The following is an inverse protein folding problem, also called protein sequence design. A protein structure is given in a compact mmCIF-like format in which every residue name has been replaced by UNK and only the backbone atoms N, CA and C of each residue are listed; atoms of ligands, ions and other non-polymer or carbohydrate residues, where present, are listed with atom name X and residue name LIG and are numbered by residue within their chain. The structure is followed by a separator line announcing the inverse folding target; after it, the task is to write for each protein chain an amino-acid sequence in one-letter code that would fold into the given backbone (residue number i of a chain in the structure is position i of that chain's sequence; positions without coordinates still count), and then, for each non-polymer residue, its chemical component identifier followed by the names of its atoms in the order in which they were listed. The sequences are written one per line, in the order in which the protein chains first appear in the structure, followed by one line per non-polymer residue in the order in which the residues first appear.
data_IF_132791576778
#
_entry.id   IF_132791576778
#
_cell.length_a   1.000
_cell.length_b   1.000
_cell.length_c   1.000
_cell.angle_alpha   90.00
_cell.angle_beta   90.00
_cell.angle_gamma   90.00
#
_symmetry.space_group_name_H-M   'P 1'
#
loop_
_entity.id
_entity.type
_entity.pdbx_description
1 polymer ?
#
# COMPACT_ATOMS: atom_id res chain seq x y z
N UNK A 1 -3.04 35.14 24.15
CA UNK A 1 -3.93 34.91 22.81
C UNK A 1 -2.96 35.60 22.17
N UNK A 2 -2.67 37.45 21.97
CA UNK A 2 -1.34 38.53 20.87
C UNK A 2 -0.63 37.85 20.80
N UNK A 3 0.76 37.81 21.94
CA UNK A 3 2.15 36.85 22.19
C UNK A 3 2.41 36.00 21.05
N UNK A 4 1.27 35.02 21.52
CA UNK A 4 1.57 33.56 20.56
C UNK A 4 1.30 34.12 18.75
N UNK A 5 0.01 34.71 18.89
CA UNK A 5 0.22 35.25 17.48
C UNK A 5 1.59 35.93 16.91
N UNK A 6 2.38 37.09 17.42
CA UNK A 6 3.61 37.45 17.01
C UNK A 6 4.25 36.26 16.87
N UNK A 7 4.66 35.30 17.93
CA UNK A 7 5.16 34.34 17.45
C UNK A 7 5.37 33.09 16.62
N UNK A 8 3.96 33.33 16.24
CA UNK A 8 3.51 32.35 15.03
C UNK A 8 4.19 33.01 13.57
N UNK A 9 4.79 31.79 12.83
CA UNK A 9 5.28 31.59 11.42
C UNK A 9 4.19 31.37 10.50
N UNK A 10 2.94 30.57 10.41
CA UNK A 10 1.52 30.11 10.06
C UNK A 10 0.52 31.25 9.80
N UNK A 11 0.45 32.23 8.72
CA UNK A 11 -0.52 33.18 8.36
C UNK A 11 -1.92 32.77 9.08
N UNK A 12 -2.21 31.39 8.82
CA UNK A 12 -3.38 30.98 9.21
C UNK A 12 -3.96 30.34 10.97
N UNK A 13 -2.42 30.37 11.20
CA UNK A 13 -2.54 30.24 12.89
C UNK A 13 -2.67 31.49 13.62
N UNK A 14 -1.91 32.17 12.90
CA UNK A 14 -2.11 34.01 13.32
C UNK A 14 -3.54 34.87 13.44
N UNK A 15 -4.42 34.49 12.68
CA UNK A 15 -5.32 34.83 12.48
C UNK A 15 -6.17 33.84 13.26
N UNK A 16 -6.39 32.84 13.63
CA UNK A 16 -7.01 31.95 14.38
C UNK A 16 -6.80 32.56 16.01
N UNK A 17 -5.44 32.64 16.04
CA UNK A 17 -5.20 33.55 17.79
C UNK A 17 -5.74 34.81 17.79
N UNK A 18 -5.83 35.32 16.63
CA UNK A 18 -5.96 36.88 16.75
C UNK A 18 -7.60 36.98 17.40
N UNK A 19 -8.52 36.32 16.27
CA UNK A 19 -9.64 35.60 16.42
C UNK A 19 -9.80 35.26 17.89
N UNK A 20 -9.21 34.44 18.29
CA UNK A 20 -9.33 33.77 20.12
C UNK A 20 -9.10 34.93 21.03
N UNK A 21 -8.16 35.93 20.61
CA UNK A 21 -7.97 36.67 21.73
C UNK A 21 -9.25 37.57 21.43
N UNK A 22 -10.07 38.22 20.63
CA UNK A 22 -11.23 39.06 20.75
C UNK A 22 -11.81 38.35 21.89
N UNK A 23 -12.52 36.83 21.65
CA UNK A 23 -13.02 36.13 22.34
C UNK A 23 -12.43 36.73 24.15
N UNK A 24 -11.06 36.35 24.57
CA UNK A 24 -10.73 36.41 25.55
C UNK A 24 -10.25 37.76 26.01
N UNK A 25 -10.55 38.69 25.61
CA UNK A 25 -10.86 40.10 25.46
C UNK A 25 -12.45 40.91 26.20
N UNK A 26 -13.15 39.49 26.14
CA UNK A 26 -14.70 39.84 26.27
C UNK A 26 -15.75 40.35 25.17
N UNK A 27 -14.69 40.04 23.93
CA UNK A 27 -15.11 40.42 22.78
C UNK A 27 -16.55 39.55 22.06
N UNK A 28 -17.44 40.04 21.29
CA UNK A 28 -18.43 38.79 20.86
C UNK A 28 -18.12 37.60 20.05
N UNK A 29 -18.59 36.64 19.40
CA UNK A 29 -18.64 35.66 18.64
C UNK A 29 -18.37 36.43 17.47
N UNK A 30 -19.35 37.14 17.18
CA UNK A 30 -19.55 37.92 15.53
C UNK A 30 -18.38 38.60 15.55
N UNK A 31 -17.50 39.18 16.72
CA UNK A 31 -16.57 40.42 16.10
C UNK A 31 -15.27 39.38 15.93
N UNK A 32 -15.28 38.10 16.91
CA UNK A 32 -14.13 37.01 16.20
C UNK A 32 -14.18 36.14 15.36
N UNK A 33 -15.49 36.03 14.43
CA UNK A 33 -15.41 35.42 13.22
C UNK A 33 -15.36 37.11 11.84
N UNK A 34 -15.48 37.70 12.13
CA UNK A 34 -15.09 38.53 11.38
C UNK A 34 -13.21 38.98 11.58
N UNK A 35 -12.75 39.07 12.50
CA UNK A 35 -11.02 38.55 12.49
C UNK A 35 -11.24 37.70 11.74
N UNK A 36 -11.69 36.21 12.11
CA UNK A 36 -10.79 34.98 11.47
C UNK A 36 -11.23 35.01 9.89
N UNK A 37 -12.66 35.47 9.55
CA UNK A 37 -12.56 35.75 8.17
C UNK A 37 -13.55 34.87 8.09
N UNK A 38 -14.85 34.21 8.94
CA UNK A 38 -15.00 32.85 8.81
C UNK A 38 -16.28 32.61 9.88
N UNK A 39 -17.07 31.10 9.52
CA UNK A 39 -18.97 31.93 10.16
C UNK A 39 -18.67 31.51 11.83
N UNK A 40 -19.26 31.87 12.26
CA UNK A 40 -19.70 32.03 14.05
C UNK A 40 -19.26 30.30 14.69
N UNK A 41 -19.70 29.40 13.65
CA UNK A 41 -19.14 28.03 13.81
C UNK A 41 -17.85 27.44 14.00
N UNK A 42 -17.11 28.02 13.09
CA UNK A 42 -15.81 27.72 12.94
C UNK A 42 -14.91 28.43 13.98
N UNK A 43 -15.32 29.45 14.27
CA UNK A 43 -14.40 29.89 15.81
C UNK A 43 -14.96 29.19 17.02
N UNK A 44 -16.21 28.60 17.01
CA UNK A 44 -16.63 27.30 17.97
C UNK A 44 -15.81 26.35 17.96
N UNK A 45 -15.39 25.75 16.53
CA UNK A 45 -14.54 24.31 16.48
C UNK A 45 -13.10 25.04 16.72
N UNK A 46 -12.76 26.52 16.43
CA UNK A 46 -10.93 26.35 16.80
C UNK A 46 -11.05 26.89 18.49
N UNK A 47 -12.12 27.30 18.93
CA UNK A 47 -11.85 27.12 20.74
C UNK A 47 -12.07 26.12 20.98
N UNK A 48 -12.96 25.22 20.55
CA UNK A 48 -12.76 23.28 21.26
C UNK A 48 -11.66 22.92 20.99
N UNK A 49 -10.82 22.93 19.43
CA UNK A 49 -9.77 22.10 19.32
C UNK A 49 -8.57 23.59 20.25
N UNK A 50 -8.50 24.80 20.30
CA UNK A 50 -7.71 24.98 21.35
C UNK A 50 -7.28 25.13 22.50
N UNK A 51 -8.87 24.49 23.24
CA UNK A 51 -8.84 24.18 24.99
C UNK A 51 -8.18 22.64 24.94
N UNK A 52 -7.86 22.00 23.62
CA UNK A 52 -7.93 20.89 23.42
C UNK A 52 -6.06 20.16 23.56
N UNK A 53 -5.95 20.85 22.35
CA UNK A 53 -4.42 21.11 21.94
C UNK A 53 -3.33 22.26 22.15
N UNK A 54 -4.12 23.33 22.70
CA UNK A 54 -3.58 24.55 22.94
C UNK A 54 -3.22 24.73 21.46
N UNK A 55 -2.26 26.70 21.57
CA UNK A 55 -1.97 26.89 19.78
C UNK A 55 -1.95 26.06 18.88
N UNK A 56 -0.97 24.69 18.89
CA UNK A 56 -0.72 23.64 17.94
C UNK A 56 -2.34 23.31 17.31
N UNK A 57 -3.19 23.26 18.22
CA UNK A 57 -4.65 23.15 17.97
C UNK A 57 -5.23 23.70 16.17
N UNK A 58 -4.34 24.92 16.37
CA UNK A 58 -5.04 25.77 15.60
C UNK A 58 -4.11 25.63 14.07
N UNK A 59 -3.03 24.97 13.98
CA UNK A 59 -2.50 24.48 12.99
C UNK A 59 -2.97 23.81 11.62
N UNK A 60 -3.17 23.96 11.00
CA UNK A 60 -3.58 22.72 9.82
C UNK A 60 -2.87 21.46 10.03
N UNK A 61 -3.80 20.52 10.19
CA UNK A 61 -3.23 19.13 10.26
C UNK A 61 -2.60 18.88 8.85
N UNK A 62 -2.18 17.52 8.63
CA UNK A 62 -2.14 17.00 7.21
C UNK A 62 -3.33 16.09 7.30
N UNK A 63 -4.16 16.19 5.81
CA UNK A 63 -5.36 15.70 5.88
C UNK A 63 -5.08 13.61 5.91
N UNK A 64 -5.63 13.32 6.61
CA UNK A 64 -5.41 11.68 6.56
C UNK A 64 -5.41 10.51 5.71
N UNK A 65 -5.62 11.77 4.51
CA UNK A 65 -5.64 11.19 3.10
C UNK A 65 -6.96 10.26 3.34
N UNK A 66 -7.28 9.65 1.79
CA UNK A 66 -7.86 8.10 1.41
C UNK A 66 -7.74 7.00 2.92
N UNK A 67 -8.63 6.60 3.47
CA UNK A 67 -8.45 5.06 4.37
C UNK A 67 -7.90 4.20 3.27
N UNK A 68 -7.22 3.30 3.88
CA UNK A 68 -6.55 2.18 2.91
C UNK A 68 -7.82 1.79 2.47
N UNK A 69 -8.29 0.90 1.22
CA UNK A 69 -8.74 0.08 0.95
C UNK A 69 -8.91 -1.28 1.98
N UNK A 70 -7.50 -2.04 2.03
CA UNK A 70 -7.90 -2.85 3.11
C UNK A 70 -7.43 -2.52 4.38
N UNK A 71 -8.37 -3.00 5.33
CA UNK A 71 -8.60 -2.56 6.62
C UNK A 71 -7.42 -3.65 7.36
N UNK A 72 -6.99 -3.53 8.75
CA UNK A 72 -6.00 -4.11 9.17
C UNK A 72 -5.69 -5.41 9.84
N UNK A 73 -6.87 -6.17 9.53
CA UNK A 73 -7.34 -7.51 9.44
C UNK A 73 -7.09 -8.11 8.01
N UNK A 74 -7.69 -7.67 7.25
CA UNK A 74 -7.03 -7.64 5.45
C UNK A 74 -5.65 -7.83 5.32
N UNK A 75 -5.09 -6.82 5.56
CA UNK A 75 -3.51 -6.33 5.36
C UNK A 75 -3.18 -7.50 6.28
N UNK A 76 -3.26 -8.18 7.29
CA UNK A 76 -2.57 -8.98 8.29
C UNK A 76 -2.81 -10.43 7.38
N UNK A 77 -4.03 -10.67 7.24
CA UNK A 77 -4.38 -11.93 6.37
C UNK A 77 -3.94 -12.06 5.20
N UNK A 78 -3.65 -10.86 4.27
CA UNK A 78 -2.70 -10.86 3.29
C UNK A 78 -1.38 -11.52 3.06
N UNK A 79 -0.36 -10.86 4.72
CA UNK A 79 0.73 -11.45 4.68
C UNK A 79 0.79 -12.29 5.01
N UNK A 80 -0.11 -13.30 5.72
CA UNK A 80 0.10 -14.69 6.59
C UNK A 80 -0.62 -15.61 5.21
N UNK A 81 -1.38 -15.43 4.63
CA UNK A 81 -1.26 -15.71 2.83
C UNK A 81 0.14 -16.10 2.19
N UNK A 82 0.29 -14.75 2.17
CA UNK A 82 1.60 -14.44 1.11
C UNK A 82 2.68 -15.58 1.50
N UNK A 83 3.16 -15.75 3.28
CA UNK A 83 4.03 -16.23 3.67
C UNK A 83 3.48 -17.97 3.60
N UNK A 84 2.35 -18.20 3.88
CA UNK A 84 2.08 -19.90 3.90
C UNK A 84 2.43 -20.48 2.48
N UNK A 85 2.40 -19.33 1.58
CA UNK A 85 2.14 -19.67 0.44
C UNK A 85 1.20 -20.48 -0.32
N UNK A 86 0.38 -20.59 -1.48
CA UNK A 86 -0.52 -21.08 -2.28
C UNK A 86 -1.09 -22.35 -1.47
N UNK A 87 -1.96 -23.17 -1.71
CA UNK A 87 -2.04 -24.37 -1.64
C UNK A 87 -2.62 -24.57 -2.92
N UNK A 88 -1.85 -25.74 -3.66
CA UNK A 88 -1.94 -25.74 -5.05
C UNK A 88 -3.17 -26.67 -5.29
N UNK A 89 -3.99 -27.29 -4.21
CA UNK A 89 -5.22 -28.49 -4.51
C UNK A 89 -6.35 -27.05 -4.43
N UNK A 90 -6.41 -26.00 -3.89
CA UNK A 90 -7.46 -24.88 -3.26
C UNK A 90 -7.14 -23.94 -4.47
N UNK A 91 -6.06 -23.34 -4.41
CA UNK A 91 -5.36 -22.09 -5.25
C UNK A 91 -5.16 -22.42 -6.82
N UNK A 92 -5.08 -23.28 -7.21
CA UNK A 92 -4.59 -23.55 -8.54
C UNK A 92 -3.06 -22.77 -8.83
N UNK A 93 -2.29 -22.94 -8.26
CA UNK A 93 -1.35 -22.41 -8.49
C UNK A 93 0.06 -22.75 -7.73
N UNK A 94 1.36 -22.52 -7.86
CA UNK A 94 2.42 -23.30 -7.33
C UNK A 94 3.34 -21.82 -6.23
N UNK A 95 3.02 -20.75 -7.09
CA UNK A 95 3.45 -19.14 -6.62
C UNK A 95 2.30 -18.54 -6.53
N UNK A 96 2.18 -17.65 -5.76
CA UNK A 96 1.30 -16.52 -5.70
C UNK A 96 2.20 -15.30 -6.69
N UNK A 97 0.74 -15.19 -7.82
CA UNK A 97 1.13 -13.80 -8.74
C UNK A 97 0.08 -12.67 -8.13
N UNK A 98 0.43 -11.39 -8.21
CA UNK A 98 -0.30 -10.14 -7.91
C UNK A 98 -1.87 -10.42 -7.98
N UNK A 99 -2.15 -10.89 -9.24
CA UNK A 99 -3.59 -11.06 -10.03
C UNK A 99 -4.35 -12.47 -9.30
N UNK A 100 -3.43 -13.29 -8.69
CA UNK A 100 -3.96 -14.59 -7.81
C UNK A 100 -4.21 -13.94 -6.68
N UNK A 101 -3.42 -13.36 -5.94
CA UNK A 101 -3.72 -12.58 -4.48
C UNK A 101 -4.99 -11.52 -4.51
N UNK A 102 -4.91 -10.59 -6.12
CA UNK A 102 -6.40 -10.27 -6.23
C UNK A 102 -7.60 -10.92 -6.10
N UNK A 103 -7.67 -12.32 -6.87
CA UNK A 103 -8.45 -13.09 -6.63
C UNK A 103 -9.06 -13.33 -5.11
N UNK A 104 -7.56 -14.38 -4.82
CA UNK A 104 -8.10 -14.49 -3.41
C UNK A 104 -8.94 -13.51 -2.62
N UNK A 105 -8.14 -12.18 -1.89
CA UNK A 105 -8.85 -10.84 -1.72
C UNK A 105 -10.59 -11.06 -1.77
N UNK A 106 -10.44 -10.91 -3.29
CA UNK A 106 -11.83 -11.09 -3.66
C UNK A 106 -12.66 -12.23 -2.93
N UNK A 107 -12.30 -13.73 -2.67
CA UNK A 107 -12.96 -14.58 -2.69
C UNK A 107 -13.22 -14.59 -1.26
N UNK A 108 -11.92 -14.54 -0.52
CA UNK A 108 -12.03 -14.52 1.25
C UNK A 108 -12.66 -13.11 1.99
N UNK A 109 -12.56 -12.25 1.18
CA UNK A 109 -13.13 -10.96 2.06
C UNK A 109 -13.83 -9.89 0.77
N UNK A 110 -14.67 -10.30 -0.14
CA UNK A 110 -15.21 -9.69 -1.13
C UNK A 110 -14.76 -8.35 -1.76
N UNK A 111 -13.32 -8.03 -1.19
CA UNK A 111 -12.71 -6.78 -1.78
C UNK A 111 -11.91 -6.68 -3.40
N UNK A 112 -12.82 -6.25 -4.19
CA UNK A 112 -11.90 -6.09 -5.24
C UNK A 112 -10.68 -4.64 -5.07
N UNK A 113 -10.09 -4.87 -5.61
CA UNK A 113 -8.81 -4.80 -5.91
C UNK A 113 -7.67 -4.52 -7.46
N UNK A 114 -7.26 -3.66 -7.83
CA UNK A 114 -6.17 -3.89 -8.95
C UNK A 114 -5.44 -4.44 -8.66
N UNK A 115 -4.18 -5.14 -9.41
CA UNK A 115 -3.04 -5.77 -9.16
C UNK A 115 -1.89 -5.06 -8.29
N UNK A 116 -2.05 -3.47 -9.04
CA UNK A 116 -1.27 -2.19 -8.65
C UNK A 116 -1.59 -2.09 -7.00
N UNK A 117 -2.44 -2.29 -6.85
CA UNK A 117 -2.62 -1.86 -5.17
C UNK A 117 -2.24 -2.63 -4.52
N UNK A 118 -2.50 -4.02 -4.58
CA UNK A 118 -2.09 -4.92 -3.75
C UNK A 118 -0.32 -5.16 -4.03
N UNK A 119 -0.05 -4.61 -4.89
CA UNK A 119 1.44 -4.79 -5.07
C UNK A 119 2.51 -3.47 -4.70
N UNK A 120 1.52 -2.19 -4.61
CA UNK A 120 1.85 -1.21 -3.40
C UNK A 120 1.70 -1.63 -1.73
N UNK A 121 0.54 -2.18 -1.59
CA UNK A 121 0.39 -2.51 -0.16
C UNK A 121 1.74 -4.14 0.29
N UNK A 122 1.81 -4.82 -0.75
CA UNK A 122 3.25 -5.68 -0.41
C UNK A 122 4.58 -5.05 -0.19
N UNK A 123 4.35 -4.23 -1.29
CA UNK A 123 5.91 -2.98 -0.97
C UNK A 123 5.90 -2.46 0.32
N UNK A 124 5.15 -2.11 0.90
CA UNK A 124 4.58 -1.27 2.30
C UNK A 124 5.03 -2.20 3.20
N UNK A 125 4.70 -3.35 3.09
CA UNK A 125 4.87 -4.35 3.97
C UNK A 125 6.23 -4.89 3.63
N UNK A 126 7.08 -4.31 3.12
CA UNK A 126 8.63 -4.73 3.07
C UNK A 126 8.88 -6.27 1.62
N UNK A 127 7.47 -6.58 0.76
CA UNK A 127 7.73 -7.64 -0.20
C UNK A 127 8.35 -7.17 -1.06
N UNK A 128 9.08 -7.44 -1.60
CA UNK A 128 9.88 -7.39 -3.71
C UNK A 128 9.23 -8.48 -4.98
N UNK A 129 9.10 -7.99 -5.68
CA UNK A 129 8.76 -8.79 -6.57
C UNK A 129 10.12 -9.73 -6.86
N UNK A 130 10.06 -11.23 -6.23
CA UNK A 130 10.90 -12.28 -6.84
C UNK A 130 11.08 -12.48 -8.44
N UNK A 131 11.92 -11.72 -9.19
CA UNK A 131 12.02 -11.82 -10.22
C UNK A 131 13.45 -12.75 -10.56
N UNK A 132 13.63 -13.69 -11.30
CA UNK A 132 14.07 -14.66 -11.99
C UNK A 132 15.11 -14.30 -12.50
N UNK A 133 17.01 -14.25 -11.98
CA UNK A 133 17.76 -13.83 -12.45
C UNK A 133 17.85 -14.54 -13.92
N UNK A 134 17.83 -13.82 -15.20
CA UNK A 134 18.05 -14.83 -16.34
C UNK A 134 19.57 -15.56 -16.55
N UNK A 135 20.52 -14.71 -15.58
CA UNK A 135 22.07 -15.34 -15.80
C UNK A 135 22.31 -15.77 -14.36
N UNK A 136 22.32 -16.79 -13.96
CA UNK A 136 22.70 -17.49 -12.60
C UNK A 136 24.76 -17.17 -12.85
N UNK A 137 25.35 -16.26 -11.56
CA UNK A 137 26.39 -16.36 -11.72
C UNK A 137 27.69 -17.29 -11.79
N UNK A 138 27.21 -18.56 -11.71
CA UNK A 138 28.17 -19.77 -11.69
C UNK A 138 27.79 -19.91 -13.15
N UNK A 139 27.18 -19.74 -13.85
CA UNK A 139 26.85 -19.72 -15.32
C UNK A 139 28.31 -19.98 -16.18
N UNK A 140 28.90 -20.95 -16.45
CA UNK A 140 30.28 -20.63 -17.26
C UNK A 140 29.77 -20.81 -18.79
N UNK A 141 29.88 -20.20 -19.49
CA UNK A 141 29.76 -20.02 -21.05
C UNK A 141 30.78 -20.70 -21.34
N UNK A 142 32.11 -21.45 -21.29
CA UNK A 142 32.86 -22.51 -22.19
C UNK A 142 32.11 -23.67 -21.95
N UNK A 143 31.93 -23.70 -20.79
CA UNK A 143 31.17 -25.09 -20.50
C UNK A 143 29.86 -25.42 -21.10
N UNK A 144 28.98 -24.28 -21.67
CA UNK A 144 27.51 -24.70 -22.16
C UNK A 144 28.45 -24.22 -23.63
N UNK A 145 29.29 -24.15 -24.27
CA UNK A 145 29.80 -24.29 -25.43
C UNK A 145 30.39 -26.10 -25.58
N UNK A 146 30.70 -26.21 -25.02
CA UNK A 146 31.67 -27.52 -24.71
C UNK A 146 30.88 -28.85 -24.50
N UNK A 147 29.53 -28.30 -23.85
CA UNK A 147 28.15 -28.95 -23.89
C UNK A 147 27.46 -29.25 -25.08
N UNK A 148 27.50 -27.70 -25.93
CA UNK A 148 26.52 -28.10 -27.13
C UNK A 148 27.34 -28.71 -28.33
N UNK A 149 28.94 -28.53 -28.14
CA UNK A 149 29.66 -29.16 -29.50
C UNK A 149 30.11 -30.59 -28.89
N UNK A 150 29.94 -30.82 -27.79
CA UNK A 150 30.80 -32.25 -27.50
C UNK A 150 29.14 -32.90 -26.77
N UNK A 151 27.79 -32.40 -27.61
CA UNK A 151 26.56 -33.52 -27.59
C UNK A 151 26.97 -34.66 -28.31
N UNK A 152 26.98 -35.59 -27.86
CA UNK A 152 27.37 -37.28 -28.21
C UNK A 152 26.04 -37.14 -29.46
N UNK A 153 26.24 -38.01 -30.48
CA UNK A 153 25.14 -38.32 -31.43
C UNK A 153 23.66 -38.64 -30.86
N UNK A 154 22.94 -38.06 -31.01
CA UNK A 154 21.73 -39.05 -30.17
C UNK A 154 21.65 -40.35 -30.28
N UNK A 155 21.75 -41.54 -29.59
CA UNK A 155 21.89 -42.96 -29.13
C UNK A 155 20.31 -42.95 -29.31
N UNK A 156 19.30 -42.52 -29.96
CA UNK A 156 18.03 -43.30 -30.10
C UNK A 156 17.93 -44.61 -30.50
N UNK A 157 17.99 -45.10 -29.47
CA UNK A 157 17.50 -46.67 -29.37
C UNK A 157 16.02 -46.60 -30.15
N UNK A 158 15.86 -47.24 -31.27
CA UNK A 158 14.47 -47.67 -32.28
C UNK A 158 13.52 -47.92 -31.49
N UNK A 159 12.58 -47.72 -30.50
CA UNK A 159 11.63 -48.76 -30.47
C UNK A 159 11.20 -49.50 -31.21
N UNK A 160 11.12 -50.68 -30.90
CA UNK A 160 10.76 -52.15 -31.61
C UNK A 160 9.44 -52.06 -32.34
N UNK A 161 8.90 -52.27 -33.79
CA UNK A 161 8.02 -51.84 -34.24
C UNK A 161 7.08 -52.33 -33.46
N UNK A 162 5.47 -51.74 -33.24
CA UNK A 162 4.42 -52.86 -32.67
C UNK A 162 4.18 -53.98 -33.46
N UNK A 163 4.05 -54.87 -32.89
CA UNK A 163 2.93 -56.03 -33.86
C UNK A 163 1.76 -55.51 -33.81
N UNK A 164 2.01 -56.26 -35.61
CA UNK A 164 -0.33 -55.89 -35.84
C UNK A 164 -0.40 -57.03 -35.18
N UNK A 165 -1.83 -56.91 -34.50
CA UNK A 165 -2.86 -57.80 -33.91
C UNK A 165 -3.80 -58.05 -35.36
N UNK A 166 -3.67 -59.50 -35.50
CA UNK A 166 -4.23 -59.59 -36.27
C UNK A 166 -6.08 -59.90 -35.62
N UNK A 167 -6.98 -58.84 -36.85
CA UNK A 167 -7.96 -58.63 -36.02
C UNK A 167 -9.02 -60.14 -37.29
N UNK A 168 -9.92 -60.74 -36.53
CA UNK A 168 -10.30 -62.19 -36.54
C UNK A 168 -10.89 -62.58 -38.17
#
# INVERSE_FOLDING_TARGET
MRRLARGSKCAKQTRRLLALAEIYDGGSRASAARIGGVGLQIVRDWGVRFNAQGPDGLLDGKAPGKPSRLNDAQQRALVEAVERGPIPAIHGVVRWRLIDLVQWLHEEFAVSLDETTVGRALRKLGYVKLTARPRHHAQNELAMEAFKKGALPPSWQRSEQPSREARP
#
